data_IF_351142128734
#
_entry.id   IF_351142128734
#
_cell.length_a   1.000
_cell.length_b   1.000
_cell.length_c   1.000
_cell.angle_alpha   90.00
_cell.angle_beta   90.00
_cell.angle_gamma   90.00
#
_symmetry.space_group_name_H-M   'P 1'
#
loop_
_entity.id
_entity.type
_entity.pdbx_description
1 polymer ?
#
# COMPACT_ATOMS: atom_id res chain seq x y z
N UNK A 1 -20.88 20.47 -34.17
CA UNK A 1 -20.37 21.57 -33.67
C UNK A 1 -21.54 22.69 -33.52
N UNK A 2 -22.66 22.72 -33.90
CA UNK A 2 -23.73 23.63 -33.35
C UNK A 2 -23.90 23.96 -31.87
N UNK A 3 -23.84 22.72 -31.15
CA UNK A 3 -24.07 22.67 -29.16
C UNK A 3 -23.01 23.12 -28.97
N UNK A 4 -21.81 23.06 -29.43
CA UNK A 4 -20.67 24.10 -28.75
C UNK A 4 -21.13 25.53 -28.74
N UNK A 5 -21.54 25.59 -29.96
CA UNK A 5 -21.76 27.11 -30.17
C UNK A 5 -23.25 27.85 -29.19
N UNK A 6 -23.83 27.24 -29.37
CA UNK A 6 -25.21 26.95 -28.13
C UNK A 6 -25.43 27.48 -27.08
N UNK A 7 -24.20 26.31 -26.06
CA UNK A 7 -23.63 26.62 -25.30
C UNK A 7 -22.42 27.78 -25.03
N UNK A 8 -21.76 28.43 -25.23
CA UNK A 8 -21.00 29.64 -25.80
C UNK A 8 -21.54 30.77 -25.32
N UNK A 9 -22.36 30.37 -26.41
CA UNK A 9 -23.87 31.80 -26.85
C UNK A 9 -24.63 32.12 -25.87
N UNK A 10 -24.67 31.05 -24.82
CA UNK A 10 -25.77 30.57 -23.64
C UNK A 10 -24.97 31.08 -22.22
N UNK A 11 -24.03 30.46 -22.33
CA UNK A 11 -23.11 31.30 -21.19
C UNK A 11 -21.64 32.22 -20.98
N UNK A 12 -21.40 31.79 -22.14
CA UNK A 12 -19.76 33.05 -22.85
C UNK A 12 -20.13 34.43 -23.44
N UNK A 13 -21.44 34.25 -23.84
CA UNK A 13 -21.93 35.50 -24.44
C UNK A 13 -21.77 37.34 -23.77
N UNK A 14 -21.77 36.97 -22.44
CA UNK A 14 -21.59 38.39 -21.14
C UNK A 14 -19.93 38.02 -20.71
N UNK A 15 -19.30 36.97 -20.56
CA UNK A 15 -17.81 36.80 -20.25
C UNK A 15 -16.84 38.18 -21.13
N UNK A 16 -16.43 38.88 -20.15
CA UNK A 16 -15.38 40.24 -21.12
C UNK A 16 -13.98 38.69 -21.56
N UNK A 17 -13.42 39.47 -22.02
CA UNK A 17 -12.01 38.31 -22.64
C UNK A 17 -10.87 38.69 -21.42
N UNK A 18 -10.90 39.57 -20.61
CA UNK A 18 -10.41 40.24 -19.78
C UNK A 18 -10.80 38.39 -18.58
N UNK A 19 -11.88 37.94 -18.12
CA UNK A 19 -12.27 37.38 -17.55
C UNK A 19 -11.56 36.05 -18.11
N UNK A 20 -11.88 35.54 -19.04
CA UNK A 20 -11.35 34.38 -19.97
C UNK A 20 -10.30 34.22 -19.75
N UNK A 21 -9.23 35.37 -20.13
CA UNK A 21 -7.93 35.12 -20.09
C UNK A 21 -7.06 35.32 -18.09
N UNK A 22 -7.98 35.57 -17.47
CA UNK A 22 -8.04 35.27 -15.88
C UNK A 22 -8.60 34.26 -15.60
N UNK A 23 -9.57 33.05 -16.52
CA UNK A 23 -9.78 31.87 -15.66
C UNK A 23 -8.55 31.14 -16.61
N UNK A 24 -8.15 31.24 -17.48
CA UNK A 24 -7.29 30.61 -18.25
C UNK A 24 -5.44 30.73 -17.30
N UNK A 25 -5.47 31.86 -17.23
CA UNK A 25 -4.19 32.30 -16.21
C UNK A 25 -3.96 31.17 -14.61
N UNK A 26 -5.68 31.53 -14.19
CA UNK A 26 -5.84 30.78 -13.11
C UNK A 26 -5.37 29.24 -13.09
N UNK A 27 -5.83 28.76 -14.20
CA UNK A 27 -5.69 27.69 -14.63
C UNK A 27 -4.37 26.74 -14.07
N UNK A 28 -3.87 27.49 -15.17
CA UNK A 28 -1.99 27.68 -15.69
C UNK A 28 -1.48 27.45 -14.49
N UNK A 29 -1.46 28.92 -13.21
CA UNK A 29 -0.86 28.66 -12.16
C UNK A 29 -1.55 27.97 -11.42
N UNK A 30 -2.71 27.59 -11.25
CA UNK A 30 -2.71 26.52 -10.17
C UNK A 30 -2.67 25.00 -10.88
N UNK A 31 -2.47 24.46 -12.00
CA UNK A 31 -1.58 22.93 -12.68
C UNK A 31 -0.35 23.27 -12.76
N UNK A 32 0.25 24.33 -13.13
CA UNK A 32 1.42 24.73 -13.54
C UNK A 32 2.84 24.65 -12.64
N UNK A 33 2.61 23.69 -11.49
CA UNK A 33 3.48 24.33 -10.13
C UNK A 33 3.38 22.81 -9.41
N UNK A 34 4.63 22.25 -8.91
CA UNK A 34 4.72 21.38 -8.06
C UNK A 34 3.76 21.05 -6.48
N UNK A 35 2.91 22.32 -6.46
CA UNK A 35 2.21 22.45 -5.00
C UNK A 35 0.81 21.96 -5.51
N UNK A 36 0.49 21.18 -6.82
CA UNK A 36 -0.63 20.59 -6.92
C UNK A 36 -1.32 20.08 -5.70
N UNK A 37 -2.64 20.53 -5.71
CA UNK A 37 -3.39 19.78 -4.28
C UNK A 37 -3.49 17.75 -4.75
N UNK A 38 -3.49 17.57 -6.32
CA UNK A 38 -3.46 15.94 -6.73
C UNK A 38 -2.39 15.66 -5.72
N UNK A 39 -1.03 16.03 -5.98
CA UNK A 39 0.55 15.51 -5.76
C UNK A 39 0.23 15.41 -4.23
N UNK A 40 -0.05 16.58 -3.70
CA UNK A 40 -0.34 16.37 -1.85
C UNK A 40 -0.75 14.86 -1.73
N UNK A 41 -2.20 15.21 -2.00
CA UNK A 41 -3.64 14.05 -1.97
C UNK A 41 -2.24 12.39 -1.81
N UNK A 42 -2.38 12.45 -3.22
CA UNK A 42 -1.19 11.10 -3.67
C UNK A 42 0.08 10.93 -2.57
N UNK A 43 0.62 11.63 -2.25
CA UNK A 43 2.06 11.48 -1.43
C UNK A 43 1.38 11.19 0.58
N UNK A 44 0.36 12.00 0.75
CA UNK A 44 -0.42 11.49 1.86
C UNK A 44 -0.52 10.37 2.12
N UNK A 45 -1.57 9.81 0.68
CA UNK A 45 -1.89 8.61 0.68
C UNK A 45 -0.87 7.26 0.38
N UNK A 46 0.66 7.86 0.44
CA UNK A 46 1.23 7.05 0.06
C UNK A 46 2.62 7.00 1.87
N UNK A 47 2.16 8.02 2.02
CA UNK A 47 3.07 8.06 3.69
C UNK A 47 2.35 6.94 4.65
N UNK A 48 0.82 6.98 3.99
CA UNK A 48 -0.18 6.02 5.15
C UNK A 48 0.13 4.52 4.82
N UNK A 49 0.36 4.59 3.55
CA UNK A 49 0.38 2.89 3.09
C UNK A 49 1.91 2.54 3.98
N UNK A 50 3.24 3.26 3.89
CA UNK A 50 4.10 2.89 4.30
C UNK A 50 4.07 3.06 5.61
N UNK A 51 3.14 3.75 6.57
CA UNK A 51 2.91 3.88 7.84
C UNK A 51 2.99 2.37 8.41
N UNK A 52 1.50 1.97 7.47
CA UNK A 52 0.89 0.69 7.79
C UNK A 52 1.78 -0.62 7.70
N UNK A 53 2.54 -0.61 6.23
CA UNK A 53 3.95 -1.37 6.04
C UNK A 53 4.59 -1.44 7.53
N UNK A 54 5.49 0.02 7.53
CA UNK A 54 5.96 -0.57 8.88
C UNK A 54 5.43 -1.09 10.08
N UNK A 55 4.42 -0.41 10.59
CA UNK A 55 3.62 -0.97 11.37
C UNK A 55 3.20 -2.74 11.45
N UNK A 56 2.96 -3.25 9.98
CA UNK A 56 2.77 -4.81 10.23
C UNK A 56 3.98 -5.06 10.24
N UNK A 57 4.96 -5.12 9.97
CA UNK A 57 6.26 -5.80 9.63
C UNK A 57 7.19 -5.11 11.21
N UNK A 58 7.08 -4.38 11.95
CA UNK A 58 7.63 -4.55 13.20
C UNK A 58 6.98 -5.11 14.07
N UNK A 59 5.13 -5.87 13.74
CA UNK A 59 4.50 -6.86 14.88
C UNK A 59 4.85 -8.45 14.21
N UNK A 60 5.50 -8.55 12.56
CA UNK A 60 6.19 -9.58 12.21
C UNK A 60 7.42 -10.02 13.06
N UNK A 61 8.03 -9.02 13.42
CA UNK A 61 9.60 -8.96 13.78
C UNK A 61 9.31 -9.53 14.98
N UNK A 62 8.22 -8.65 16.00
CA UNK A 62 8.50 -9.15 17.04
C UNK A 62 7.39 -10.58 17.47
N UNK A 63 6.64 -11.05 16.95
CA UNK A 63 6.42 -12.32 16.49
C UNK A 63 7.15 -13.84 16.20
N UNK A 64 8.33 -12.96 15.33
CA UNK A 64 8.94 -14.05 14.77
C UNK A 64 10.36 -13.78 15.33
N UNK A 65 10.69 -12.74 16.65
CA UNK A 65 11.75 -13.44 17.21
C UNK A 65 11.28 -13.79 18.74
N UNK A 66 9.33 -13.64 19.40
CA UNK A 66 9.84 -14.79 20.15
C UNK A 66 9.72 -16.12 19.99
N UNK A 67 9.41 -16.66 18.71
CA UNK A 67 9.40 -17.83 17.79
C UNK A 67 10.73 -18.16 17.96
N UNK A 68 11.48 -17.41 17.04
CA UNK A 68 13.14 -17.64 17.35
C UNK A 68 13.39 -17.70 18.73
N UNK A 69 13.51 -17.35 19.48
CA UNK A 69 13.98 -16.94 20.66
C UNK A 69 13.64 -18.57 21.80
N UNK A 70 12.13 -18.93 21.69
CA UNK A 70 11.39 -20.08 22.32
C UNK A 70 11.74 -21.56 21.25
N UNK A 71 12.40 -21.47 20.00
CA UNK A 71 13.09 -22.12 19.66
C UNK A 71 14.61 -22.56 19.90
N UNK A 72 15.20 -21.31 20.10
CA UNK A 72 16.97 -21.39 20.70
C UNK A 72 16.82 -21.85 22.18
N UNK A 73 15.76 -21.33 22.91
CA UNK A 73 16.01 -21.83 24.52
C UNK A 73 15.47 -23.24 24.40
N UNK A 74 14.12 -23.75 24.27
CA UNK A 74 13.77 -24.60 24.36
C UNK A 74 13.78 -26.06 23.32
N UNK A 75 15.07 -26.75 23.73
CA UNK A 75 14.80 -28.06 23.15
C UNK A 75 13.67 -28.69 22.52
N UNK A 76 12.97 -28.87 23.44
CA UNK A 76 11.50 -29.59 23.39
C UNK A 76 10.43 -28.86 21.94
N UNK A 77 10.68 -27.53 22.32
CA UNK A 77 10.22 -26.46 21.26
C UNK A 77 10.70 -27.06 20.01
N UNK A 78 12.27 -27.13 19.53
CA UNK A 78 13.00 -27.20 18.37
C UNK A 78 13.00 -28.40 18.08
N UNK A 79 12.47 -29.77 18.44
CA UNK A 79 12.31 -30.82 18.43
C UNK A 79 11.16 -31.08 17.31
N UNK A 80 9.71 -30.50 18.18
CA UNK A 80 8.35 -30.27 17.62
C UNK A 80 8.26 -29.71 16.31
N UNK A 81 9.12 -28.43 16.06
CA UNK A 81 9.10 -27.45 15.07
C UNK A 81 10.10 -28.44 13.82
N UNK A 82 11.05 -29.26 14.30
CA UNK A 82 11.83 -30.04 13.21
C UNK A 82 10.94 -30.91 12.60
N UNK A 83 10.06 -31.50 13.84
CA UNK A 83 9.32 -33.20 13.61
C UNK A 83 7.95 -32.65 12.50
N UNK A 84 7.31 -31.33 13.17
CA UNK A 84 5.83 -31.08 12.37
C UNK A 84 6.09 -29.89 11.32
N UNK A 85 7.27 -29.37 10.89
CA UNK A 85 7.10 -28.45 9.95
C UNK A 85 8.05 -29.06 8.73
N UNK A 86 9.25 -30.14 8.93
CA UNK A 86 10.31 -30.33 8.39
C UNK A 86 10.34 -32.25 8.27
N UNK A 87 9.62 -32.57 9.13
CA UNK A 87 9.57 -34.49 9.16
C UNK A 87 10.80 -34.45 9.92
N UNK A 88 11.81 -34.18 10.42
CA UNK A 88 13.36 -34.53 10.55
C UNK A 88 13.18 -35.77 11.94
N UNK A 89 13.53 -36.47 11.58
CA UNK A 89 14.14 -38.14 12.07
C UNK A 89 15.18 -38.31 12.80
N UNK A 90 15.26 -39.22 13.62
CA UNK A 90 16.84 -39.45 14.62
C UNK A 90 16.60 -40.70 13.63
N UNK A 91 18.14 -40.95 13.40
CA UNK A 91 18.56 -42.31 13.01
C UNK A 91 18.11 -43.68 13.19
N UNK A 92 17.66 -43.84 14.61
CA UNK A 92 17.09 -44.67 15.11
C UNK A 92 15.50 -44.60 15.33
N UNK A 93 14.75 -43.96 14.36
CA UNK A 93 13.49 -43.59 14.33
C UNK A 93 12.87 -43.67 13.06
N UNK A 94 11.72 -44.30 13.02
CA UNK A 94 11.02 -44.50 11.78
C UNK A 94 9.71 -43.69 11.60
N UNK A 95 9.60 -42.45 11.02
CA UNK A 95 8.37 -41.78 10.86
C UNK A 95 7.53 -42.20 9.71
N UNK A 96 5.90 -41.96 9.96
CA UNK A 96 4.84 -42.68 9.47
C UNK A 96 4.00 -41.52 8.83
N UNK A 97 3.69 -41.17 8.08
CA UNK A 97 2.69 -39.96 7.69
C UNK A 97 1.55 -40.37 6.65
N UNK A 98 1.05 -40.58 8.07
CA UNK A 98 -0.39 -40.89 7.34
C UNK A 98 -1.22 -40.00 6.80
N UNK A 99 -1.95 -39.80 5.14
CA UNK A 99 -2.51 -38.99 4.46
C UNK A 99 -3.97 -39.43 4.14
N UNK A 100 -4.90 -39.22 4.63
CA UNK A 100 -6.27 -39.16 4.42
C UNK A 100 -6.70 -39.18 3.00
N UNK A 101 -6.91 -40.30 2.49
CA UNK A 101 -7.47 -40.59 1.26
C UNK A 101 -8.69 -39.47 0.58
#
# INVERSE_FOLDING_TARGET
>A
MSRIKEFYKKYLSWINVYWLVFIVFLIVTFTVGDSSLYKRYTYDKKIRELEKEIEHYQKEIEVNSQKLKSLHTDKEGLERFAREEYFMKKSNEDIFIIKEE
#
